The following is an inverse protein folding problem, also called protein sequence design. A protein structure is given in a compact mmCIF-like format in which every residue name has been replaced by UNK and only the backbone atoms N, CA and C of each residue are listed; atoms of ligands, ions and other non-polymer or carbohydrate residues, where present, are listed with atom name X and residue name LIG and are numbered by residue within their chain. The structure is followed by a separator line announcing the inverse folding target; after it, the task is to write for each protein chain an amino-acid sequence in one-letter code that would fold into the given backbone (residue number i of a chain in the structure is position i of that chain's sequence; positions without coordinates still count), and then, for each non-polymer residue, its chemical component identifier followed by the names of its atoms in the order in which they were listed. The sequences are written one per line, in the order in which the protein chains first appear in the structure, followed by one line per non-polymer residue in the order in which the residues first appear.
data_IF_656170225337
#
_entry.id   IF_656170225337
#
_cell.length_a   1.000
_cell.length_b   1.000
_cell.length_c   1.000
_cell.angle_alpha   90.00
_cell.angle_beta   90.00
_cell.angle_gamma   90.00
#
_symmetry.space_group_name_H-M   'P 1'
#
loop_
_entity.id
_entity.type
_entity.pdbx_description
1 polymer ?
#
# COMPACT_ATOMS: atom_id res chain seq x y z
N UNK A 1 -18.68 19.87 -0.04
CA UNK A 1 -18.09 20.37 1.74
C UNK A 1 -16.50 18.93 2.07
N UNK A 2 -17.22 17.59 1.01
CA UNK A 2 -15.85 16.69 1.53
C UNK A 2 -14.48 16.70 0.85
N UNK A 3 -14.18 17.77 -0.15
CA UNK A 3 -12.73 17.77 -0.78
C UNK A 3 -11.91 18.35 0.06
N UNK A 4 -12.08 19.04 0.91
CA UNK A 4 -11.31 19.40 1.87
C UNK A 4 -10.58 17.85 3.26
N UNK A 5 -11.22 17.48 3.71
CA UNK A 5 -11.41 16.51 4.00
C UNK A 5 -10.58 14.78 3.56
N UNK A 6 -10.95 14.46 2.58
CA UNK A 6 -10.03 13.67 1.37
C UNK A 6 -8.88 14.56 1.53
N UNK A 7 -8.67 15.99 0.99
CA UNK A 7 -7.61 16.50 0.93
C UNK A 7 -6.57 16.10 2.16
N UNK A 8 -7.13 16.16 3.09
CA UNK A 8 -6.65 16.00 4.46
C UNK A 8 -5.61 15.04 5.12
N UNK A 9 -6.82 13.97 4.89
CA UNK A 9 -6.48 12.39 4.90
C UNK A 9 -5.79 11.80 3.62
N UNK A 10 -5.65 12.61 2.69
CA UNK A 10 -4.38 11.86 1.75
C UNK A 10 -3.17 12.78 1.66
N UNK A 11 -2.98 14.19 2.64
CA UNK A 11 -1.77 14.76 3.41
C UNK A 11 -0.90 13.93 4.18
N UNK A 12 -1.83 12.99 4.90
CA UNK A 12 -1.32 12.14 5.92
C UNK A 12 -0.53 10.72 5.54
N UNK A 13 -0.41 10.64 4.52
CA UNK A 13 0.79 10.03 2.95
C UNK A 13 2.05 10.45 3.65
N UNK A 14 2.05 11.88 3.78
CA UNK A 14 3.96 12.49 3.41
C UNK A 14 3.76 12.13 5.14
N UNK A 15 3.74 11.49 6.46
CA UNK A 15 3.64 12.07 7.83
C UNK A 15 3.33 10.66 8.64
N UNK A 16 2.66 9.40 7.91
CA UNK A 16 2.32 8.25 8.42
C UNK A 16 2.41 7.49 7.35
N UNK A 17 2.99 5.76 7.78
CA UNK A 17 3.42 4.57 6.85
C UNK A 17 1.72 4.38 6.47
N UNK A 18 1.67 4.03 4.98
CA UNK A 18 0.28 3.57 4.27
C UNK A 18 0.34 1.98 4.76
N UNK A 19 1.37 1.19 4.60
CA UNK A 19 0.91 -0.27 4.79
C UNK A 19 2.03 -0.59 5.96
N UNK A 20 1.94 -1.77 6.58
CA UNK A 20 2.76 -2.49 7.19
C UNK A 20 2.22 -3.69 7.45
N UNK A 21 3.27 -4.64 7.40
CA UNK A 21 3.44 -6.04 8.11
C UNK A 21 4.99 -6.35 8.88
N UNK A 22 3.42 -6.92 10.33
CA UNK A 22 4.14 -7.11 10.95
C UNK A 22 4.52 -8.94 10.93
N UNK A 23 5.77 -8.92 11.64
CA UNK A 23 6.43 -10.49 11.45
C UNK A 23 6.96 -11.14 12.80
N UNK A 24 6.46 -12.42 12.95
CA UNK A 24 7.04 -12.84 14.64
C UNK A 24 7.46 -14.07 14.47
N UNK A 25 8.49 -14.51 14.61
CA UNK A 25 8.98 -16.07 15.09
C UNK A 25 9.23 -16.36 16.43
N UNK A 26 9.44 -17.61 16.80
CA UNK A 26 11.18 -17.94 18.11
C UNK A 26 12.24 -17.15 18.10
N UNK A 27 12.71 -16.59 17.33
CA UNK A 27 13.63 -16.28 16.97
C UNK A 27 13.83 -14.58 17.37
N UNK A 28 12.49 -13.89 17.16
CA UNK A 28 12.17 -12.80 17.20
C UNK A 28 11.14 -12.58 18.24
N UNK A 29 11.55 -12.58 19.28
CA UNK A 29 10.13 -12.52 20.45
C UNK A 29 9.41 -10.91 20.45
N UNK A 30 10.13 -10.07 20.32
CA UNK A 30 9.40 -8.91 20.04
C UNK A 30 9.37 -8.27 18.78
N UNK A 31 9.18 -9.31 17.41
CA UNK A 31 9.05 -9.56 16.29
C UNK A 31 9.76 -8.47 15.51
N UNK A 32 9.17 -8.42 14.10
CA UNK A 32 9.94 -7.58 13.21
C UNK A 32 8.75 -6.69 12.32
N UNK A 33 9.31 -5.97 11.99
CA UNK A 33 8.06 -5.10 10.99
C UNK A 33 8.93 -4.07 10.18
N UNK A 34 7.78 -4.06 8.88
CA UNK A 34 8.24 -3.54 7.60
C UNK A 34 7.08 -2.16 7.58
N UNK A 35 7.45 -0.87 7.02
CA UNK A 35 6.66 -0.12 6.89
C UNK A 35 6.23 0.36 5.51
N UNK A 36 5.90 0.40 4.53
CA UNK A 36 5.30 1.07 3.19
C UNK A 36 4.88 2.36 3.77
N UNK A 37 5.78 3.33 2.89
CA UNK A 37 5.81 4.71 2.97
C UNK A 37 5.05 5.52 1.47
N UNK A 38 4.72 6.67 1.69
CA UNK A 38 4.30 6.80 0.08
C UNK A 38 5.24 6.84 -1.09
N UNK A 39 6.88 6.94 -0.04
CA UNK A 39 8.11 7.30 -0.81
C UNK A 39 9.09 6.63 -0.54
N UNK A 40 9.28 5.54 0.32
CA UNK A 40 9.75 4.71 1.06
C UNK A 40 9.30 3.20 1.67
N UNK A 41 9.96 2.51 2.01
CA UNK A 41 10.24 1.42 2.97
C UNK A 41 11.49 1.62 4.08
N UNK A 42 10.69 1.13 5.42
CA UNK A 42 11.06 1.17 6.67
C UNK A 42 11.03 0.55 7.42
N UNK A 43 11.81 0.34 8.89
CA UNK A 43 11.63 -0.49 9.65
C UNK A 43 12.71 -1.61 9.64
N UNK A 44 12.60 -3.20 9.93
CA UNK A 44 13.59 -3.62 10.11
C UNK A 44 13.83 -4.44 8.92
N UNK A 45 13.67 -3.78 7.73
CA UNK A 45 14.13 -3.67 5.98
C UNK A 45 15.63 -4.78 6.22
N UNK A 46 16.51 -4.23 6.63
CA UNK A 46 17.81 -5.00 6.95
C UNK A 46 17.88 -6.21 7.10
N UNK A 47 17.19 -6.80 8.62
CA UNK A 47 16.95 -7.99 9.24
C UNK A 47 15.89 -8.59 8.08
N UNK A 48 15.12 -8.07 7.49
CA UNK A 48 14.45 -9.31 6.42
C UNK A 48 15.40 -9.42 5.28
N UNK A 49 15.89 -8.69 4.85
CA UNK A 49 16.68 -9.03 3.66
C UNK A 49 18.07 -9.72 3.83
N UNK A 50 18.08 -10.13 5.04
CA UNK A 50 19.15 -11.19 5.31
C UNK A 50 17.90 -12.43 5.63
N UNK A 51 17.31 -12.12 6.02
CA UNK A 51 16.14 -13.40 6.00
C UNK A 51 15.71 -14.21 4.36
N UNK A 52 15.41 -12.97 3.79
CA UNK A 52 15.21 -13.19 2.43
C UNK A 52 16.22 -14.25 1.63
N UNK A 53 17.02 -13.84 1.77
CA UNK A 53 18.55 -14.79 1.45
C UNK A 53 18.57 -15.77 1.89
N UNK A 54 18.16 -16.49 2.72
CA UNK A 54 17.75 -17.88 3.53
C UNK A 54 17.34 -18.71 2.34
N UNK A 55 16.04 -18.21 2.39
CA UNK A 55 14.56 -18.51 1.81
C UNK A 55 14.62 -18.20 -0.06
N UNK A 56 15.69 -17.48 -0.65
CA UNK A 56 15.46 -17.08 -2.38
C UNK A 56 14.81 -15.92 -2.22
N UNK A 57 14.25 -15.68 -1.59
CA UNK A 57 13.47 -13.96 -1.90
C UNK A 57 14.74 -12.91 -2.60
N UNK A 58 14.24 -12.37 -2.96
CA UNK A 58 14.68 -11.05 -3.19
C UNK A 58 15.09 -10.03 -2.11
N UNK A 59 16.13 -9.08 -2.29
CA UNK A 59 16.18 -8.22 -1.07
C UNK A 59 15.76 -6.92 -1.43
N UNK A 60 14.57 -6.40 -0.28
CA UNK A 60 14.06 -5.15 -0.85
C UNK A 60 14.81 -3.91 -0.62
N UNK A 61 14.95 -3.23 -1.86
CA UNK A 61 16.00 -2.19 -1.49
C UNK A 61 14.54 -1.14 -2.35
N UNK A 62 14.78 0.47 -1.41
CA UNK A 62 13.93 1.72 -1.94
C UNK A 62 13.96 1.41 -3.81
N UNK A 63 14.92 1.62 -4.42
CA UNK A 63 15.06 2.03 -5.68
C UNK A 63 14.20 0.50 -6.29
N UNK A 64 14.14 -0.26 -6.14
CA UNK A 64 13.74 -1.29 -6.60
C UNK A 64 12.14 -0.70 -7.21
N UNK A 65 11.83 -0.10 -6.19
CA UNK A 65 10.04 0.84 -6.37
C UNK A 65 10.10 1.61 -7.16
N UNK A 66 9.75 1.92 -8.62
CA UNK A 66 9.48 3.26 -8.99
C UNK A 66 7.98 4.08 -8.78
N UNK A 67 7.28 3.52 -8.06
CA UNK A 67 6.36 3.91 -7.49
C UNK A 67 6.04 4.85 -6.13
N UNK A 68 7.23 4.87 -5.89
CA UNK A 68 7.88 5.64 -4.77
C UNK A 68 7.79 7.29 -5.10
N UNK A 69 8.37 7.28 -6.71
CA UNK A 69 8.61 8.50 -7.14
C UNK A 69 7.20 9.12 -7.89
N UNK A 70 6.18 8.02 -8.26
CA UNK A 70 5.31 8.21 -9.38
C UNK A 70 4.31 8.33 -8.11
N UNK A 71 3.78 7.70 -7.15
CA UNK A 71 3.03 7.76 -6.09
C UNK A 71 2.94 9.29 -5.44
N UNK A 72 3.64 9.86 -4.80
CA UNK A 72 3.87 11.02 -4.12
C UNK A 72 3.09 12.08 -5.50
N UNK A 73 3.80 12.07 -6.50
CA UNK A 73 3.72 13.17 -7.75
C UNK A 73 1.98 12.73 -8.18
N UNK A 74 1.51 12.00 -7.96
CA UNK A 74 0.07 11.44 -8.65
C UNK A 74 -0.61 12.21 -7.44
N UNK A 75 -0.69 11.78 -6.37
CA UNK A 75 -1.31 11.98 -4.88
C UNK A 75 -1.02 13.44 -4.73
N UNK A 76 -0.20 14.26 -5.33
CA UNK A 76 -0.06 15.53 -5.22
C UNK A 76 -1.02 16.53 -6.08
N UNK A 77 -0.61 15.61 -7.19
CA UNK A 77 -1.82 16.32 -8.73
C UNK A 77 -2.86 16.13 -8.56
N UNK A 78 -3.58 14.96 -7.74
CA UNK A 78 -4.74 14.51 -7.37
C UNK A 78 -5.44 15.54 -6.42
N UNK A 79 -4.66 15.77 -5.40
CA UNK A 79 -4.78 16.49 -4.26
C UNK A 79 -4.90 18.32 -4.91
N UNK A 80 -4.46 18.56 -5.90
CA UNK A 80 -4.13 19.81 -6.45
C UNK A 80 -5.35 20.15 -7.40
N UNK A 81 -5.54 18.65 -8.05
CA UNK A 81 -7.27 18.97 -8.81
C UNK A 81 -8.42 19.43 -8.07
N UNK A 82 -7.98 18.47 -7.10
CA UNK A 82 -9.30 18.80 -5.62
C UNK A 82 -9.44 20.60 -5.45
N UNK A 83 -8.52 20.86 -5.30
CA UNK A 83 -8.58 22.46 -4.90
C UNK A 83 -9.45 22.90 -6.32
N UNK A 84 -8.82 23.13 -7.18
CA UNK A 84 -9.76 22.98 -8.39
C UNK A 84 -11.27 22.92 -8.45
N UNK A 85 -11.35 21.74 -8.20
CA UNK A 85 -12.82 21.33 -8.45
C UNK A 85 -13.42 22.28 -7.25
N UNK A 86 -13.35 22.36 -6.35
CA UNK A 86 -13.77 22.68 -5.44
C UNK A 86 -13.93 24.39 -5.64
N UNK A 87 -13.77 24.85 -6.09
CA UNK A 87 -13.51 26.29 -7.04
C UNK A 87 -14.86 26.41 -8.32
N UNK A 88 -14.62 25.64 -9.22
CA UNK A 88 -15.18 25.34 -10.33
C UNK A 88 -16.70 24.66 -9.75
N UNK A 89 -16.79 23.99 -8.95
CA UNK A 89 -18.45 23.44 -8.52
C UNK A 89 -19.31 22.99 -9.23
N UNK A 90 -18.08 22.18 -10.22
CA UNK A 90 -18.94 21.26 -11.24
C UNK A 90 -19.49 20.02 -11.17
N UNK A 91 -20.56 19.26 -11.01
CA UNK A 91 -20.36 18.00 -10.51
C UNK A 91 -19.60 16.99 -11.15
N UNK A 92 -19.87 17.11 -12.53
CA UNK A 92 -19.19 16.18 -13.40
C UNK A 92 -17.88 16.18 -12.93
N UNK A 93 -16.82 17.20 -12.87
CA UNK A 93 -15.45 17.17 -12.41
C UNK A 93 -15.57 16.67 -10.77
N UNK A 94 -16.45 16.81 -9.91
CA UNK A 94 -16.26 15.63 -9.30
C UNK A 94 -15.95 14.13 -9.24
N UNK A 95 -17.40 13.97 -10.23
CA UNK A 95 -17.89 12.14 -10.72
C UNK A 95 -16.32 11.93 -11.34
N UNK A 96 -16.00 12.63 -12.35
CA UNK A 96 -14.72 12.40 -12.79
C UNK A 96 -13.14 12.17 -11.82
N UNK A 97 -12.96 13.12 -10.83
CA UNK A 97 -12.39 13.04 -9.83
C UNK A 97 -12.33 11.88 -9.08
N UNK A 98 -13.35 11.42 -8.61
CA UNK A 98 -13.61 10.33 -7.97
C UNK A 98 -13.64 9.02 -8.50
N UNK A 99 -13.59 9.28 -10.12
CA UNK A 99 -13.57 7.92 -11.15
C UNK A 99 -11.79 7.72 -11.12
N UNK A 100 -10.78 8.71 -11.06
CA UNK A 100 -9.42 9.11 -11.23
C UNK A 100 -8.95 8.44 -10.05
N UNK A 101 -9.20 9.21 -8.79
CA UNK A 101 -9.02 7.91 -7.62
C UNK A 101 -9.56 6.63 -7.26
N UNK A 102 -10.07 5.99 -7.75
CA UNK A 102 -10.64 4.52 -8.09
C UNK A 102 -10.15 4.07 -9.05
N UNK A 103 -9.40 4.74 -9.94
CA UNK A 103 -8.39 4.07 -11.06
C UNK A 103 -6.88 4.08 -10.49
N UNK A 104 -6.21 4.69 -9.59
CA UNK A 104 -5.26 5.01 -9.02
C UNK A 104 -5.04 3.86 -7.90
N UNK A 105 -6.17 4.22 -6.98
CA UNK A 105 -6.29 3.11 -5.93
C UNK A 105 -5.94 1.24 -6.50
N UNK A 106 -7.15 1.31 -7.70
CA UNK A 106 -6.86 -0.16 -8.22
C UNK A 106 -5.46 -0.50 -8.90
N UNK A 107 -5.05 0.42 -9.40
CA UNK A 107 -3.47 0.37 -10.05
C UNK A 107 -2.93 0.24 -8.95
N UNK A 108 -2.75 0.98 -7.66
CA UNK A 108 -1.60 1.06 -6.33
C UNK A 108 -1.89 -0.73 -6.05
N UNK A 109 -2.88 -1.28 -5.53
CA UNK A 109 -3.12 -2.55 -5.13
C UNK A 109 -2.99 -3.41 -6.26
N UNK A 110 -3.16 -3.77 -7.37
CA UNK A 110 -2.91 -4.59 -8.62
C UNK A 110 -0.91 -4.77 -8.51
N UNK A 111 -0.51 -3.44 -7.95
CA UNK A 111 1.01 -3.33 -8.27
C UNK A 111 1.70 -3.91 -6.95
N UNK A 112 1.03 -3.74 -6.04
CA UNK A 112 1.50 -4.11 -4.81
C UNK A 112 1.15 -5.78 -4.53
N UNK A 113 0.29 -6.37 -4.97
CA UNK A 113 -0.06 -7.66 -5.22
C UNK A 113 0.91 -8.71 -6.07
N UNK A 114 1.46 -7.55 -7.50
CA UNK A 114 2.43 -8.22 -8.33
C UNK A 114 4.11 -8.35 -7.57
N UNK A 115 3.99 -7.30 -6.90
CA UNK A 115 5.39 -7.38 -6.06
C UNK A 115 5.44 -8.28 -4.97
N UNK A 116 4.00 -8.69 -4.07
CA UNK A 116 4.57 -9.90 -3.21
C UNK A 116 4.74 -11.18 -3.73
N UNK A 117 3.59 -11.03 -4.78
CA UNK A 117 3.60 -12.46 -6.24
C UNK A 117 4.82 -12.68 -6.40
N UNK A 118 5.63 -11.68 -7.15
CA UNK A 118 7.23 -11.67 -7.40
C UNK A 118 8.34 -12.11 -5.93
N UNK A 119 8.26 -11.36 -5.37
CA UNK A 119 9.13 -11.74 -3.95
C UNK A 119 8.96 -13.21 -3.71
N UNK A 120 7.31 -13.46 -3.82
CA UNK A 120 7.27 -14.79 -2.71
C UNK A 120 7.21 -16.25 -4.03
N UNK A 121 7.20 -15.88 -5.66
CA UNK A 121 7.51 -17.15 -6.01
C UNK A 121 8.61 -17.07 -7.18
N UNK A 122 9.24 -15.51 -7.50
CA UNK A 122 10.65 -15.78 -8.44
C UNK A 122 11.88 -15.93 -7.29
N UNK A 123 12.19 -16.79 -6.70
CA UNK A 123 12.81 -17.93 -5.90
C UNK A 123 14.16 -18.42 -6.40
N UNK A 124 15.54 -18.09 -5.45
CA UNK A 124 16.40 -18.47 -6.35
C UNK A 124 16.81 -19.86 -5.71
N UNK A 125 16.95 -20.55 -7.10
CA UNK A 125 16.84 -22.27 -6.92
C UNK A 125 18.45 -22.33 -6.32
N UNK A 126 19.25 -21.35 -5.45
CA UNK A 126 19.98 -21.81 -5.35
C UNK A 126 20.01 -21.83 -3.59
N UNK A 127 19.10 -21.18 -2.69
CA UNK A 127 18.65 -20.61 -1.65
C UNK A 127 19.13 -22.09 -0.60
N UNK A 128 19.65 -21.42 0.67
CA UNK A 128 19.79 -22.75 1.65
C UNK A 128 18.51 -23.49 2.17
N UNK A 129 17.47 -22.79 2.39
CA UNK A 129 16.26 -23.24 2.71
C UNK A 129 15.11 -23.15 1.37
N UNK A 130 14.84 -24.73 1.52
CA UNK A 130 13.95 -24.91 -0.06
C UNK A 130 12.95 -25.79 0.94
N UNK A 131 11.34 -25.56 0.56
CA UNK A 131 10.25 -26.58 0.87
C UNK A 131 9.53 -26.83 -0.35
N UNK A 132 9.83 -27.53 -0.81
CA UNK A 132 8.56 -28.48 -2.28
C UNK A 132 7.87 -27.86 -2.30
N UNK A 133 6.99 -26.83 -3.49
CA UNK A 133 6.00 -26.65 -3.60
C UNK A 133 5.38 -25.31 -2.29
N UNK A 134 6.20 -24.83 -1.64
CA UNK A 134 5.53 -23.44 -1.03
C UNK A 134 5.85 -22.30 -1.79
N UNK A 135 5.56 -21.14 -1.77
CA UNK A 135 5.74 -20.28 -1.86
C UNK A 135 6.08 -19.40 -0.41
N UNK A 136 6.90 -18.04 -0.82
CA UNK A 136 6.58 -17.48 0.36
C UNK A 136 5.72 -15.83 0.10
N UNK A 137 5.04 -16.19 -0.36
CA UNK A 137 4.73 -14.41 -0.58
C UNK A 137 3.81 -14.31 0.57
N UNK A 138 3.85 -12.85 0.94
CA UNK A 138 2.79 -12.63 1.98
C UNK A 138 1.41 -12.46 2.12
N UNK A 139 0.53 -12.28 3.08
CA UNK A 139 -0.69 -11.80 2.64
C UNK A 139 -0.65 -10.44 1.97
N UNK A 140 -2.04 -9.97 1.26
CA UNK A 140 -1.89 -8.89 0.87
C UNK A 140 -2.75 -7.86 1.84
N UNK A 141 -3.12 -9.02 2.66
CA UNK A 141 -4.19 -8.22 3.76
C UNK A 141 -4.76 -9.35 4.40
N UNK A 142 -4.53 -9.31 6.16
CA UNK A 142 -4.62 -9.94 6.59
C UNK A 142 -3.30 -10.82 7.34
N UNK A 143 -3.56 -12.31 7.83
CA UNK A 143 -2.78 -13.12 8.45
C UNK A 143 -2.38 -14.29 7.31
N UNK A 144 -1.18 -14.92 7.51
CA UNK A 144 -1.17 -15.67 7.29
C UNK A 144 0.62 -16.76 7.57
N UNK A 145 0.45 -17.87 8.01
CA UNK A 145 1.72 -18.23 8.33
C UNK A 145 2.38 -18.94 7.36
N UNK A 146 3.70 -18.24 7.25
CA UNK A 146 5.06 -18.99 6.38
C UNK A 146 6.33 -19.38 7.32
N UNK A 147 6.26 -20.69 7.22
CA UNK A 147 7.11 -21.60 8.13
C UNK A 147 7.29 -21.87 9.25
N UNK A 148 8.16 -21.02 10.25
CA UNK A 148 7.63 -20.10 11.69
C UNK A 148 7.46 -18.83 12.07
N UNK A 149 7.23 -17.98 10.55
CA UNK A 149 6.93 -16.66 10.89
C UNK A 149 5.18 -16.56 10.86
N UNK A 150 4.76 -15.98 11.72
CA UNK A 150 3.54 -15.42 11.71
C UNK A 150 3.54 -14.12 11.43
N UNK A 151 2.82 -14.10 10.09
CA UNK A 151 2.92 -12.52 9.29
C UNK A 151 1.46 -11.95 9.37
N UNK A 152 1.27 -10.71 9.84
CA UNK A 152 0.19 -9.87 9.36
C UNK A 152 0.18 -8.64 8.38
N UNK A 153 -0.55 -8.79 7.47
CA UNK A 153 -0.13 -7.03 6.85
C UNK A 153 -1.61 -6.79 6.97
N UNK A 154 -1.51 -5.12 7.01
CA UNK A 154 -3.07 -4.00 7.12
C UNK A 154 -2.22 -3.10 6.90
N UNK A 155 -3.54 -2.24 6.26
CA UNK A 155 -3.65 -0.89 6.15
C UNK A 155 -2.64 -0.10 7.97
N UNK A 156 -1.79 0.61 7.42
CA UNK A 156 -1.43 1.50 8.56
C UNK A 156 -2.34 2.49 8.62
N UNK A 157 -1.76 3.88 9.48
CA UNK A 157 -2.60 5.26 9.47
C UNK A 157 -3.30 5.96 9.03
N UNK A 158 -2.03 6.16 7.46
CA UNK A 158 -1.93 7.22 6.21
C UNK A 158 -2.76 5.60 5.45
N UNK A 159 -2.67 4.25 5.71
CA UNK A 159 -3.50 3.39 5.12
C UNK A 159 -5.26 3.42 4.80
N UNK A 160 -5.09 3.95 6.37
CA UNK A 160 -6.86 3.93 6.83
C UNK A 160 -7.39 5.27 6.47
N UNK A 161 -6.46 6.42 6.62
CA UNK A 161 -6.83 7.92 6.03
C UNK A 161 -6.99 7.60 4.37
N UNK A 162 -6.65 7.35 3.51
CA UNK A 162 -6.38 6.72 2.37
C UNK A 162 -7.70 5.31 1.53
N UNK A 163 -8.09 4.99 2.25
CA UNK A 163 -9.58 4.32 2.16
C UNK A 163 -10.67 4.78 2.80
N UNK A 164 -10.48 5.86 3.90
CA UNK A 164 -11.29 6.87 4.18
C UNK A 164 -11.63 7.64 3.35
N UNK A 165 -10.56 8.12 2.79
CA UNK A 165 -11.20 8.95 1.33
C UNK A 165 -12.15 8.32 0.47
N UNK A 166 -11.65 7.12 -0.17
CA UNK A 166 -12.55 6.52 -1.38
C UNK A 166 -13.89 6.48 -0.79
N UNK A 167 -14.26 5.91 0.48
CA UNK A 167 -15.53 6.06 0.81
C UNK A 167 -16.17 6.80 0.76
N UNK A 168 -15.40 7.93 1.31
CA UNK A 168 -16.10 9.63 1.57
C UNK A 168 -16.78 9.91 -0.18
N UNK A 169 -15.45 9.49 -1.16
CA UNK A 169 -15.55 10.34 -2.50
C UNK A 169 -16.94 9.58 -3.36
N UNK A 170 -16.93 8.03 -2.96
CA UNK A 170 -17.44 7.08 -3.61
C UNK A 170 -18.99 7.40 -3.14
N UNK A 171 -19.30 7.42 -1.69
CA UNK A 171 -20.26 8.13 -1.02
C UNK A 171 -21.14 9.28 -1.38
N UNK A 172 -20.50 10.22 -1.53
CA UNK A 172 -20.97 11.57 -1.66
C UNK A 172 -21.40 11.49 -3.77
N UNK A 173 -20.35 10.71 -4.53
CA UNK A 173 -20.59 10.76 -5.99
C UNK A 173 -22.06 10.00 -5.89
N UNK A 174 -22.14 8.95 -4.68
CA UNK A 174 -23.01 7.79 -5.01
C UNK A 174 -24.73 8.67 -4.42
N UNK A 175 -24.66 9.85 -3.29
CA UNK A 175 -25.31 10.13 -2.98
C UNK A 175 -26.23 11.28 -3.60
N UNK A 176 -25.01 12.04 -4.60
CA UNK A 176 -25.47 12.82 -5.55
C UNK A 176 -26.71 12.53 -6.66
N UNK A 177 -25.94 11.27 -6.96
CA UNK A 177 -26.10 10.84 -8.28
C UNK A 177 -28.14 10.33 -7.94
N UNK A 178 -28.55 9.86 -6.65
CA UNK A 178 -29.45 9.36 -5.90
C UNK A 178 -30.55 10.36 -5.77
N UNK A 179 -29.65 11.36 -5.90
CA UNK A 179 -30.59 13.04 -5.90
C UNK A 179 -31.36 13.69 -7.43
N UNK A 180 -30.62 13.30 -7.79
CA UNK A 180 -31.36 13.34 -9.20
C UNK A 180 -32.45 12.81 -9.65
#
# INVERSE_FOLDING_TARGET
MSIPIVIICLATLWFFPMWRIDMRAPQYPDGLSMQIWINDVKGDVPIINGLNHYIGMKTIHKEDFLEFVFMPISIGLFMAAGVLIMVLKKKILYYTWTGIFLFIALLSFGDFYRWEYNYGHQLDPNAPIKVPGMSYQPPLIGYKKLLNFEVLSQPDIAGWCYIASGLILVGITYYEWKKK
#
